data_IF_045586483131
#
_entry.id   IF_045586483131
#
_cell.length_a   1.000
_cell.length_b   1.000
_cell.length_c   1.000
_cell.angle_alpha   90.00
_cell.angle_beta   90.00
_cell.angle_gamma   90.00
#
_symmetry.space_group_name_H-M   'P 1'
#
loop_
_entity.id
_entity.type
_entity.pdbx_description
1 polymer ?
#
# COMPACT_ATOMS: atom_id res chain seq x y z
N UNK A 1 -20.67 -0.19 17.95
CA UNK A 1 -20.86 1.22 17.93
C UNK A 1 -21.43 1.60 16.05
N UNK A 2 -22.42 2.33 16.04
CA UNK A 2 -22.86 3.03 15.05
C UNK A 2 -22.41 3.88 14.17
N UNK A 3 -21.81 3.68 13.03
CA UNK A 3 -20.50 4.45 12.22
C UNK A 3 -21.32 6.11 11.89
N UNK A 4 -20.32 6.71 12.00
CA UNK A 4 -20.36 8.23 11.33
C UNK A 4 -20.96 7.97 9.60
N UNK A 5 -21.71 9.00 9.38
CA UNK A 5 -22.31 9.14 7.46
C UNK A 5 -20.99 8.87 6.69
N UNK A 6 -21.22 8.23 5.72
CA UNK A 6 -20.12 7.96 4.95
C UNK A 6 -18.72 7.27 5.15
N UNK A 7 -18.60 7.24 6.79
CA UNK A 7 -17.09 6.43 7.00
C UNK A 7 -17.06 4.93 6.41
N UNK A 8 -17.88 4.44 6.40
CA UNK A 8 -17.85 2.46 6.31
C UNK A 8 -17.46 2.73 4.59
N UNK A 9 -18.22 3.71 3.75
CA UNK A 9 -18.10 4.21 2.26
C UNK A 9 -16.35 4.63 2.04
N UNK A 10 -16.05 5.07 2.88
CA UNK A 10 -14.22 5.48 2.86
C UNK A 10 -13.60 3.99 3.18
N UNK A 11 -14.01 3.50 4.37
CA UNK A 11 -13.40 2.35 4.68
C UNK A 11 -13.43 1.23 4.08
N UNK A 12 -14.33 0.91 3.04
CA UNK A 12 -14.70 0.08 2.01
C UNK A 12 -13.71 0.14 1.18
N UNK A 13 -13.46 2.05 0.86
CA UNK A 13 -12.35 1.49 -0.30
C UNK A 13 -10.77 1.73 0.09
N UNK A 14 -10.45 2.07 1.66
CA UNK A 14 -9.34 2.27 1.94
C UNK A 14 -8.69 0.59 2.03
N UNK A 15 -9.82 -0.36 2.32
CA UNK A 15 -9.36 -1.67 2.39
C UNK A 15 -9.51 -2.62 1.05
N UNK A 16 -10.07 -2.08 -0.38
CA UNK A 16 -9.99 -2.49 -1.27
C UNK A 16 -8.43 -1.85 -1.83
N UNK A 17 -7.84 -1.05 -1.39
CA UNK A 17 -7.17 -0.76 -1.81
C UNK A 17 -5.65 -1.44 -1.09
N UNK A 18 -5.80 -1.21 0.13
CA UNK A 18 -4.97 -2.41 1.23
C UNK A 18 -4.86 -3.89 0.88
N UNK A 19 -6.23 -4.79 0.47
CA UNK A 19 -6.69 -6.05 -0.32
C UNK A 19 -5.70 -5.95 -1.31
N UNK A 20 -5.69 -5.22 -2.32
CA UNK A 20 -5.35 -5.15 -3.71
C UNK A 20 -3.49 -5.00 -3.28
N UNK A 21 -2.87 -3.89 -2.30
CA UNK A 21 -1.79 -3.79 -2.06
C UNK A 21 -1.16 -5.29 -1.68
N UNK A 22 -1.68 -5.85 -1.34
CA UNK A 22 -0.93 -7.11 -0.99
C UNK A 22 -0.86 -8.36 -1.44
N UNK A 23 -1.98 -8.55 -2.57
CA UNK A 23 -2.06 -9.15 -3.85
C UNK A 23 -0.52 -8.80 -5.04
N UNK A 24 -0.63 -7.30 -5.23
CA UNK A 24 0.45 -6.70 -5.86
C UNK A 24 1.77 -7.00 -5.54
N UNK A 25 1.64 -6.52 -4.03
CA UNK A 25 3.33 -6.81 -3.30
C UNK A 25 3.61 -8.62 -3.03
N UNK A 26 3.23 -9.30 -3.02
CA UNK A 26 3.34 -10.69 -3.05
C UNK A 26 3.83 -11.23 -4.39
N UNK A 27 3.26 -10.43 -5.35
CA UNK A 27 3.79 -11.08 -6.78
C UNK A 27 5.14 -10.28 -6.91
N UNK A 28 5.29 -9.45 -6.75
CA UNK A 28 6.47 -8.28 -7.13
C UNK A 28 7.37 -8.60 -6.10
N UNK A 29 7.14 -9.54 -5.18
CA UNK A 29 8.37 -10.10 -4.34
C UNK A 29 8.86 -11.44 -4.90
N UNK A 30 7.74 -11.95 -5.36
CA UNK A 30 8.31 -13.26 -6.17
C UNK A 30 8.49 -12.91 -7.46
N UNK A 31 8.51 -12.39 -8.08
CA UNK A 31 9.09 -11.86 -9.42
C UNK A 31 10.35 -11.50 -9.17
N UNK A 32 10.58 -10.58 -8.14
CA UNK A 32 12.28 -10.18 -7.82
C UNK A 32 13.00 -11.41 -7.47
N UNK A 33 12.59 -12.02 -6.53
CA UNK A 33 13.26 -13.69 -6.66
C UNK A 33 13.56 -14.19 -7.73
N UNK A 34 12.63 -14.36 -8.37
CA UNK A 34 12.90 -15.05 -9.76
C UNK A 34 13.42 -15.01 -10.55
N UNK A 35 13.99 -12.75 -10.67
CA UNK A 35 15.07 -12.43 -11.54
C UNK A 35 16.01 -12.50 -10.57
N UNK A 36 16.37 -13.00 -8.89
CA UNK A 36 17.85 -12.79 -8.90
C UNK A 36 17.96 -11.90 -7.95
N UNK A 37 16.98 -10.76 -7.52
CA UNK A 37 16.87 -9.56 -6.68
C UNK A 37 16.58 -10.05 -5.30
N UNK A 38 17.22 -10.29 -4.45
CA UNK A 38 17.07 -11.07 -3.12
C UNK A 38 16.42 -9.72 -2.18
N UNK A 39 17.27 -8.35 -2.30
CA UNK A 39 17.25 -7.61 -1.42
C UNK A 39 15.62 -6.75 -1.55
N UNK A 40 15.11 -6.64 -2.90
CA UNK A 40 14.01 -5.93 -3.40
C UNK A 40 12.83 -6.81 -3.03
N UNK A 41 13.03 -8.69 -3.30
CA UNK A 41 12.11 -9.44 -2.65
C UNK A 41 11.92 -9.60 -1.01
N UNK A 42 13.30 -9.43 -0.38
CA UNK A 42 12.54 -9.06 1.44
C UNK A 42 11.97 -7.69 1.19
N UNK A 43 12.31 -6.62 0.75
CA UNK A 43 11.58 -5.11 0.68
C UNK A 43 10.12 -5.48 0.68
N UNK A 44 9.76 -5.87 -0.86
CA UNK A 44 8.39 -6.38 -1.12
C UNK A 44 7.73 -7.18 -0.22
N UNK A 45 8.18 -8.47 0.24
CA UNK A 45 8.02 -9.04 1.08
C UNK A 45 7.35 -8.40 2.76
N UNK A 46 8.24 -7.67 2.89
CA UNK A 46 7.80 -6.97 4.08
C UNK A 46 6.64 -5.51 4.33
N UNK A 47 6.39 -4.91 2.41
CA UNK A 47 5.34 -4.09 2.52
C UNK A 47 4.57 -5.04 2.49
N UNK A 48 4.50 -6.42 1.95
CA UNK A 48 3.45 -7.25 1.76
C UNK A 48 2.60 -7.10 3.21
N UNK A 49 3.63 -7.32 4.04
CA UNK A 49 3.52 -7.88 5.52
C UNK A 49 2.70 -6.57 6.32
N UNK A 50 3.29 -5.53 5.74
CA UNK A 50 2.49 -4.09 6.74
C UNK A 50 0.87 -4.01 6.11
N UNK A 51 1.08 -4.36 4.65
CA UNK A 51 -0.49 -4.53 4.08
C UNK A 51 -1.39 -5.23 4.79
N UNK A 52 -1.04 -6.49 5.43
CA UNK A 52 -1.54 -7.27 6.19
C UNK A 52 -2.19 -7.14 7.34
N UNK A 53 -0.94 -6.43 7.75
CA UNK A 53 -1.65 -5.29 9.29
C UNK A 53 -2.11 -4.56 9.41
N UNK A 54 -2.41 -3.63 8.66
CA UNK A 54 -3.51 -2.15 7.55
C UNK A 54 -4.53 -2.96 7.44
N UNK A 55 -4.81 -3.91 6.74
CA UNK A 55 -6.03 -4.09 6.04
C UNK A 55 -6.63 -5.55 7.68
N UNK A 56 -5.94 -5.82 8.72
CA UNK A 56 -6.34 -6.78 9.85
C UNK A 56 -7.28 -5.16 10.65
N UNK A 57 -6.39 -4.86 11.10
CA UNK A 57 -6.72 -3.61 11.81
C UNK A 57 -8.38 -3.03 11.13
N UNK A 58 -8.32 -2.66 10.12
CA UNK A 58 -9.30 -1.90 8.94
C UNK A 58 -10.77 -2.91 9.33
N UNK A 59 -10.43 -4.04 8.73
CA UNK A 59 -11.42 -5.40 9.25
C UNK A 59 -11.79 -5.13 10.56
N UNK A 60 -10.89 -5.43 11.87
CA UNK A 60 -11.71 -5.00 13.19
C UNK A 60 -12.27 -3.78 13.39
N UNK A 61 -11.84 -2.56 12.75
CA UNK A 61 -12.42 -1.47 13.00
C UNK A 61 -14.04 -1.02 12.22
N UNK A 62 -14.13 -2.29 10.86
CA UNK A 62 -15.39 -1.78 10.32
C UNK A 62 -16.27 -2.94 10.79
N UNK A 63 -15.92 -3.92 11.69
CA UNK A 63 -16.57 -5.22 12.34
C UNK A 63 -17.24 -4.22 13.81
N UNK A 64 -16.69 -3.56 14.33
CA UNK A 64 -16.26 -2.51 15.62
C UNK A 64 -17.68 -1.45 15.20
N UNK A 65 -17.71 -0.91 14.17
CA UNK A 65 -18.41 -0.03 13.18
C UNK A 65 -20.16 -0.58 13.16
N UNK A 66 -20.25 -1.89 13.23
CA UNK A 66 -21.21 -2.78 12.45
C UNK A 66 -20.95 -2.21 11.34
N UNK A 67 -20.38 -2.37 10.80
CA UNK A 67 -20.44 -2.65 8.80
C UNK A 67 -19.94 -4.09 8.61
N UNK A 68 -19.58 -4.36 7.35
CA UNK A 68 -19.43 -5.71 6.72
C UNK A 68 -18.38 -5.60 6.01
N UNK A 69 -17.13 -5.90 6.52
CA UNK A 69 -15.87 -5.85 5.89
C UNK A 69 -15.84 -6.56 4.10
N UNK A 70 -15.87 -6.40 3.15
CA UNK A 70 -15.92 -6.43 1.82
C UNK A 70 -14.56 -7.33 1.53
N UNK A 71 -14.50 -8.43 1.21
CA UNK A 71 -13.46 -8.83 1.14
C UNK A 71 -13.16 -9.88 -0.66
N UNK A 72 -14.18 -9.19 -1.04
CA UNK A 72 -14.13 -10.21 -2.30
C UNK A 72 -13.77 -9.37 -3.34
N UNK A 73 -13.64 -7.98 -3.54
CA UNK A 73 -13.72 -7.02 -4.51
C UNK A 73 -11.92 -6.53 -4.36
N UNK A 74 -11.54 -6.39 -5.31
CA UNK A 74 -9.97 -6.17 -5.57
C UNK A 74 -9.88 -5.52 -6.99
N UNK A 75 -8.97 -4.35 -6.65
CA UNK A 75 -8.33 -3.68 -8.18
C UNK A 75 -7.65 -4.65 -8.87
N UNK A 76 -7.37 -4.79 -10.04
CA UNK A 76 -6.66 -5.30 -10.89
C UNK A 76 -5.40 -5.19 -10.65
N UNK A 77 -4.62 -6.25 -10.62
CA UNK A 77 -3.06 -6.42 -10.04
C UNK A 77 -2.35 -6.00 -11.11
N UNK A 78 -1.44 -5.11 -10.91
CA UNK A 78 -0.52 -4.41 -12.28
C UNK A 78 1.09 -5.14 -11.97
N UNK A 79 1.31 -5.33 -13.32
CA UNK A 79 2.62 -5.73 -12.95
C UNK A 79 3.20 -5.42 -13.84
N UNK A 80 5.08 -5.15 -14.26
CA UNK A 80 5.59 -4.63 -15.00
C UNK A 80 6.41 -5.85 -15.51
N UNK A 81 7.43 -5.67 -16.51
CA UNK A 81 8.24 -6.51 -17.31
C UNK A 81 9.63 -6.56 -16.30
N UNK A 82 10.09 -5.21 -15.85
CA UNK A 82 11.01 -5.29 -15.48
C UNK A 82 10.87 -4.77 -13.47
N UNK A 83 12.16 -4.40 -13.43
CA UNK A 83 11.97 -3.67 -11.59
C UNK A 83 12.12 -2.33 -12.09
N UNK A 84 12.07 -1.65 -13.05
CA UNK A 84 11.88 -0.27 -13.34
C UNK A 84 10.58 0.15 -13.43
N UNK A 85 9.80 -1.00 -14.11
CA UNK A 85 8.52 -0.63 -14.26
C UNK A 85 7.43 -1.04 -13.00
N UNK A 86 8.02 -1.98 -12.15
CA UNK A 86 7.48 -2.34 -10.70
C UNK A 86 7.57 -1.73 -10.22
N UNK A 87 8.69 -0.91 -10.13
CA UNK A 87 8.80 0.40 -8.70
C UNK A 87 8.31 1.69 -9.34
N UNK A 88 7.58 1.84 -10.54
CA UNK A 88 6.97 2.88 -11.63
C UNK A 88 5.67 2.74 -11.00
N UNK A 89 4.93 1.66 -11.09
CA UNK A 89 3.30 1.33 -10.68
C UNK A 89 3.12 1.62 -9.70
N UNK A 90 4.23 0.83 -8.48
CA UNK A 90 4.17 0.89 -7.32
C UNK A 90 3.94 2.04 -6.77
N UNK A 91 4.82 3.09 -7.05
CA UNK A 91 4.52 4.26 -6.94
C UNK A 91 3.20 5.12 -7.41
N UNK A 92 2.92 4.70 -8.12
CA UNK A 92 1.83 5.44 -8.91
C UNK A 92 0.69 4.84 -7.74
N UNK A 93 0.45 3.64 -7.46
CA UNK A 93 -0.57 3.01 -6.62
C UNK A 93 -0.25 3.60 -5.05
N UNK A 94 0.60 3.69 -4.49
CA UNK A 94 1.13 4.51 -3.45
C UNK A 94 0.48 5.72 -3.40
N UNK A 95 0.65 6.49 -4.52
CA UNK A 95 0.53 7.83 -4.15
C UNK A 95 -1.04 7.92 -4.50
N UNK A 96 -1.78 7.31 -5.57
CA UNK A 96 -3.63 7.14 -5.19
C UNK A 96 -4.02 6.53 -3.84
N UNK A 97 -3.22 6.15 -3.17
CA UNK A 97 -3.51 5.56 -1.97
C UNK A 97 -3.11 7.02 -1.03
N UNK A 98 -2.14 7.15 -0.87
CA UNK A 98 -2.39 8.42 -0.34
C UNK A 98 -3.32 9.72 -0.26
N UNK A 99 -3.80 9.39 -1.30
CA UNK A 99 -4.51 10.33 -1.57
C UNK A 99 -6.08 10.44 -1.16
N UNK A 100 -6.39 9.10 -1.31
CA UNK A 100 -7.78 8.06 -0.88
C UNK A 100 -7.63 8.78 0.71
N UNK A 101 -6.36 7.88 1.27
CA UNK A 101 -6.44 8.15 3.06
C UNK A 101 -6.38 9.64 3.30
N UNK A 102 -5.96 10.71 2.69
CA UNK A 102 -6.13 11.89 2.46
C UNK A 102 -7.65 12.63 2.67
N UNK A 103 -8.48 12.59 1.98
CA UNK A 103 -9.77 12.09 1.60
C UNK A 103 -10.85 11.58 2.62
N UNK A 104 -10.67 10.31 2.90
CA UNK A 104 -11.30 9.32 4.47
C UNK A 104 -10.70 10.51 5.43
N UNK A 105 -8.89 10.64 5.80
CA UNK A 105 -8.67 11.93 7.12
C UNK A 105 -9.57 12.47 7.19
N UNK A 106 -9.94 13.89 5.84
CA UNK A 106 -10.57 14.88 6.18
C UNK A 106 -12.10 14.33 6.48
N UNK A 107 -12.76 13.81 5.84
CA UNK A 107 -14.22 13.29 5.93
C UNK A 107 -14.68 13.05 7.50
N UNK A 108 -13.61 11.95 7.90
CA UNK A 108 -13.50 11.72 9.34
C UNK A 108 -13.73 12.87 10.34
N UNK A 109 -12.84 13.70 10.31
CA UNK A 109 -12.55 14.98 11.08
C UNK A 109 -13.92 15.75 10.58
N UNK A 110 -14.52 16.05 9.37
CA UNK A 110 -15.92 16.74 9.60
C UNK A 110 -17.27 16.46 10.02
N UNK A 111 -17.38 14.98 10.19
CA UNK A 111 -18.24 14.28 10.78
C UNK A 111 -17.95 13.70 12.48
N UNK A 112 -16.59 14.45 13.00
CA UNK A 112 -16.66 14.28 14.29
C UNK A 112 -16.14 12.86 14.50
N UNK A 113 -15.59 11.62 13.46
CA UNK A 113 -15.02 10.54 14.01
C UNK A 113 -13.38 11.00 14.00
N UNK A 114 -12.99 11.34 15.43
CA UNK A 114 -12.10 10.93 15.61
C UNK A 114 -10.79 9.59 15.92
N UNK A 115 -11.76 8.76 15.85
CA UNK A 115 -11.04 7.47 15.89
C UNK A 115 -10.67 6.61 15.09
N UNK A 116 -11.63 6.75 14.14
CA UNK A 116 -11.28 6.04 12.52
C UNK A 116 -10.43 7.81 12.01
N UNK A 117 -10.59 8.46 12.40
CA UNK A 117 -9.34 9.34 11.92
C UNK A 117 -8.11 9.04 12.21
N UNK A 118 -7.80 8.83 13.44
CA UNK A 118 -7.02 8.51 13.98
C UNK A 118 -5.90 7.17 13.51
N UNK A 119 -6.58 5.72 13.05
CA UNK A 119 -6.60 4.68 12.40
C UNK A 119 -5.92 5.48 10.55
N UNK A 120 -6.40 5.63 10.45
CA UNK A 120 -5.69 6.28 8.87
C UNK A 120 -4.98 7.13 8.83
N UNK A 121 -4.61 8.34 10.03
CA UNK A 121 -3.34 8.99 10.24
C UNK A 121 -2.14 7.78 10.19
N UNK A 122 -2.05 6.79 11.14
CA UNK A 122 -1.48 6.00 11.39
C UNK A 122 -1.10 5.16 10.17
N UNK A 123 -1.97 5.14 9.26
CA UNK A 123 -1.93 4.49 7.77
C UNK A 123 -1.04 5.47 6.74
N UNK A 124 -1.80 7.01 6.59
CA UNK A 124 -1.15 7.64 5.87
C UNK A 124 0.20 7.53 6.06
N UNK A 125 0.70 7.92 7.35
CA UNK A 125 2.21 7.87 7.41
C UNK A 125 3.12 6.81 7.00
N UNK A 126 2.83 5.31 7.17
CA UNK A 126 3.23 4.09 6.61
C UNK A 126 3.42 4.27 5.04
N UNK A 127 2.27 4.96 4.18
CA UNK A 127 2.27 4.84 2.67
C UNK A 127 3.03 6.27 2.30
N UNK A 128 3.00 7.15 2.69
CA UNK A 128 3.81 8.47 2.88
C UNK A 128 5.43 7.92 2.73
N UNK A 129 5.67 7.12 3.79
CA UNK A 129 6.92 6.85 4.15
C UNK A 129 7.42 5.61 2.44
N UNK A 130 6.18 4.61 2.00
CA UNK A 130 6.50 3.97 0.87
C UNK A 130 6.59 4.47 -0.39
N UNK A 131 5.88 5.61 -0.69
CA UNK A 131 6.20 6.41 -1.22
C UNK A 131 7.58 7.29 -1.62
N UNK A 132 8.25 7.43 -0.77
CA UNK A 132 9.65 8.13 -0.59
C UNK A 132 10.60 7.09 -1.09
N UNK A 133 10.20 5.92 -0.50
CA UNK A 133 10.88 4.77 -0.56
C UNK A 133 11.22 4.13 -2.33
N UNK A 134 9.76 4.39 -3.06
CA UNK A 134 9.92 4.13 -4.32
C UNK A 134 10.29 5.62 -5.36
N UNK A 135 10.26 6.49 -4.88
CA UNK A 135 10.82 7.80 -5.26
C UNK A 135 12.53 7.54 -5.08
N UNK A 136 13.19 7.09 -4.17
CA UNK A 136 14.71 7.04 -3.60
C UNK A 136 15.31 5.62 -4.68
N UNK A 137 14.27 4.85 -4.76
CA UNK A 137 14.39 3.60 -5.89
C UNK A 137 15.25 3.96 -7.10
N UNK A 138 13.89 4.63 -7.60
CA UNK A 138 13.89 5.14 -9.47
C UNK A 138 14.33 6.57 -9.49
N UNK A 139 15.06 7.33 -8.17
CA UNK A 139 16.10 8.43 -8.59
C UNK A 139 17.34 7.87 -8.67
N UNK A 140 17.80 6.84 -8.03
CA UNK A 140 18.74 5.69 -7.85
C UNK A 140 19.45 5.01 -9.16
N UNK A 141 18.44 5.01 -9.74
CA UNK A 141 18.34 4.04 -11.27
C UNK A 141 18.71 5.19 -11.76
N UNK A 142 17.95 6.27 -11.80
CA UNK A 142 18.35 7.10 -12.94
C UNK A 142 19.33 8.27 -12.63
N UNK A 143 20.56 8.12 -11.55
CA UNK A 143 21.52 8.40 -11.64
C UNK A 143 22.69 7.55 -11.59
N UNK A 144 22.24 6.51 -11.58
CA UNK A 144 23.52 5.38 -11.31
C UNK A 144 23.70 4.29 -12.67
N UNK A 145 22.20 4.37 -13.31
CA UNK A 145 21.74 3.19 -14.30
C UNK A 145 21.17 2.32 -13.63
N UNK A 146 20.49 1.16 -14.74
CA UNK A 146 19.66 0.01 -14.13
C UNK A 146 20.39 -1.23 -13.96
N UNK A 147 21.55 -1.26 -14.54
CA UNK A 147 22.34 -2.42 -14.54
C UNK A 147 23.01 -2.11 -12.90
N UNK A 148 23.87 -0.96 -12.86
CA UNK A 148 24.25 -0.96 -11.84
C UNK A 148 23.87 -1.13 -10.32
N UNK A 149 22.10 -0.77 -10.65
CA UNK A 149 21.39 -0.60 -9.47
C UNK A 149 20.84 -2.00 -9.37
N UNK A 150 20.78 -2.96 -10.42
CA UNK A 150 20.27 -3.99 -10.46
C UNK A 150 21.33 -4.81 -9.80
N UNK A 151 22.66 -4.84 -9.78
CA UNK A 151 23.69 -5.62 -9.36
C UNK A 151 23.98 -5.71 -7.66
N UNK A 152 23.61 -4.23 -7.39
CA UNK A 152 23.53 -4.11 -5.85
C UNK A 152 22.31 -4.43 -5.14
N UNK A 153 21.21 -5.41 -5.68
CA UNK A 153 19.97 -5.93 -5.45
C UNK A 153 20.12 -7.46 -5.65
N UNK A 154 20.81 -7.66 -5.61
CA UNK A 154 21.58 -9.86 -5.72
C UNK A 154 21.62 -9.65 -4.40
N UNK A 155 22.28 -9.01 -3.79
CA UNK A 155 22.69 -9.42 -2.22
C UNK A 155 21.81 -8.78 -0.93
N UNK A 156 21.89 -9.65 -0.28
CA UNK A 156 20.90 -9.68 0.75
C UNK A 156 21.02 -8.56 1.72
#
# INVERSE_FOLDING_TARGET
MKAKAGVLDFLAQVLRAELTAIHQYLLHAAMCKHWGYDRLHAHYSHLAGEEVSHSSGLIDHILYLNGTPDMEHLEPVAHGQDVSALLARDLDFEREDVELLRKAIVHCAKVEDFTTRHILEHMIEDSEEHVDWFEIQLRAIEQIGLERYLSEQIKE
#
